data_IF_982965951091
#
_entry.id   IF_982965951091
#
_cell.length_a   1.000
_cell.length_b   1.000
_cell.length_c   1.000
_cell.angle_alpha   90.00
_cell.angle_beta   90.00
_cell.angle_gamma   90.00
#
_symmetry.space_group_name_H-M   'P 1'
#
loop_
_entity.id
_entity.type
_entity.pdbx_description
1 polymer ?
#
# COMPACT_ATOMS: atom_id res chain seq x y z
N UNK A 1 -19.38 19.43 -11.62
CA UNK A 1 -18.11 18.24 -12.25
C UNK A 1 -17.37 19.17 -11.17
N UNK A 2 -16.83 18.01 -10.35
CA UNK A 2 -15.78 18.11 -9.36
C UNK A 2 -15.07 16.77 -10.26
N UNK A 3 -13.48 17.07 -9.73
CA UNK A 3 -12.76 16.42 -10.54
C UNK A 3 -12.26 14.92 -10.18
N UNK A 4 -12.61 14.40 -9.27
CA UNK A 4 -12.49 13.16 -8.45
C UNK A 4 -12.72 12.42 -9.39
N UNK A 5 -13.76 12.22 -9.92
CA UNK A 5 -14.48 10.88 -10.80
C UNK A 5 -15.25 10.10 -9.86
N UNK A 6 -15.61 8.77 -9.92
CA UNK A 6 -16.12 8.00 -9.14
C UNK A 6 -15.17 7.32 -7.84
N UNK A 7 -15.50 7.26 -6.80
CA UNK A 7 -14.61 7.35 -5.94
C UNK A 7 -13.93 5.53 -6.34
N UNK A 8 -12.88 5.53 -5.91
CA UNK A 8 -11.60 4.69 -6.11
C UNK A 8 -12.92 3.19 -5.55
N UNK A 9 -13.22 2.26 -6.88
CA UNK A 9 -13.92 1.17 -6.72
C UNK A 9 -12.47 0.18 -5.69
N UNK A 10 -13.12 -0.31 -4.45
CA UNK A 10 -12.38 -1.63 -3.54
C UNK A 10 -11.92 -2.63 -4.72
N UNK A 11 -10.92 -2.61 -4.56
CA UNK A 11 -10.26 -4.15 -5.37
C UNK A 11 -10.66 -5.44 -5.27
N UNK A 12 -10.93 -6.22 -6.35
CA UNK A 12 -11.36 -7.49 -5.54
C UNK A 12 -10.65 -8.55 -4.79
N UNK A 13 -9.45 -8.62 -4.86
CA UNK A 13 -8.81 -9.03 -3.86
C UNK A 13 -8.50 -8.25 -2.46
N UNK A 14 -8.93 -7.22 -2.67
CA UNK A 14 -9.31 -6.28 -0.75
C UNK A 14 -11.15 -6.30 -0.57
N UNK A 15 -11.19 -7.55 -0.50
CA UNK A 15 -13.17 -7.32 0.08
C UNK A 15 -13.47 -6.52 1.32
N UNK A 16 -12.52 -6.76 2.39
CA UNK A 16 -12.43 -6.06 3.36
C UNK A 16 -11.13 -5.18 3.77
N UNK A 17 -11.64 -3.81 4.30
CA UNK A 17 -10.47 -2.71 4.78
C UNK A 17 -10.42 -1.67 5.12
N UNK A 18 -9.87 -0.66 5.42
CA UNK A 18 -9.79 0.61 5.86
C UNK A 18 -11.32 1.39 4.63
N UNK A 19 -11.97 2.14 5.15
CA UNK A 19 -12.93 3.63 4.25
C UNK A 19 -11.94 4.45 4.12
N UNK A 20 -11.82 5.37 2.83
CA UNK A 20 -11.41 6.60 3.05
C UNK A 20 -12.92 7.86 3.08
N UNK A 21 -12.79 8.21 4.24
CA UNK A 21 -14.25 9.46 4.32
C UNK A 21 -13.69 10.22 4.45
N UNK A 22 -13.96 11.48 4.23
CA UNK A 22 -13.65 12.70 4.49
C UNK A 22 -12.40 13.09 4.58
N UNK A 23 -11.51 12.80 3.88
CA UNK A 23 -9.75 12.94 4.11
C UNK A 23 -9.24 11.88 4.74
N UNK A 24 -9.77 11.24 5.51
CA UNK A 24 -9.62 10.31 6.46
C UNK A 24 -9.96 8.92 6.23
N UNK A 25 -8.55 8.09 6.67
CA UNK A 25 -8.84 6.72 6.66
C UNK A 25 -9.60 5.96 7.95
N UNK A 26 -10.50 5.30 7.80
CA UNK A 26 -10.96 4.65 8.65
C UNK A 26 -11.16 3.11 9.09
N UNK A 27 -10.06 2.69 10.13
CA UNK A 27 -10.50 1.18 10.57
C UNK A 27 -11.24 0.72 10.32
N UNK A 28 -11.78 -0.79 9.63
CA UNK A 28 -13.02 -1.69 10.08
C UNK A 28 -12.67 -2.05 11.39
N UNK A 29 -13.78 -2.00 12.54
CA UNK A 29 -14.30 -2.05 13.50
C UNK A 29 -14.77 -3.15 13.67
N UNK A 30 -13.72 -4.33 13.42
CA UNK A 30 -13.71 -6.27 13.93
C UNK A 30 -12.59 -6.27 14.28
N UNK A 31 -12.17 -7.60 14.48
CA UNK A 31 -11.37 -8.02 15.43
C UNK A 31 -10.19 -8.52 14.66
N UNK A 32 -9.31 -7.91 15.22
CA UNK A 32 -7.63 -7.92 13.87
C UNK A 32 -7.50 -6.93 13.45
N UNK A 33 -6.64 -6.48 12.68
CA UNK A 33 -6.59 -5.40 11.92
C UNK A 33 -7.69 -5.25 10.89
N UNK A 34 -8.36 -6.24 10.87
CA UNK A 34 -9.54 -5.52 9.79
C UNK A 34 -9.47 -5.64 8.66
N UNK A 35 -8.36 -6.05 7.87
CA UNK A 35 -8.23 -6.73 6.79
C UNK A 35 -8.52 -7.97 5.85
N UNK A 36 -9.07 -8.30 4.95
CA UNK A 36 -9.46 -9.79 4.64
C UNK A 36 -8.83 -9.38 2.87
N UNK A 37 -8.06 -10.61 2.53
CA UNK A 37 -6.88 -10.41 1.16
C UNK A 37 -8.26 -12.05 0.77
N UNK A 38 -8.40 -11.97 -0.28
CA UNK A 38 -9.04 -12.77 -1.38
C UNK A 38 -7.93 -12.98 -3.04
N UNK A 39 -7.23 -14.47 -2.30
CA UNK A 39 -6.63 -14.62 -3.91
C UNK A 39 -7.11 -15.20 -5.19
N UNK A 40 -8.46 -15.17 -4.76
CA UNK A 40 -9.06 -15.53 -6.38
C UNK A 40 -9.17 -14.46 -7.26
N UNK A 41 -9.31 -12.85 -6.44
CA UNK A 41 -9.49 -11.72 -6.74
C UNK A 41 -8.24 -11.44 -7.50
N UNK A 42 -7.42 -11.83 -7.28
CA UNK A 42 -6.12 -11.08 -7.27
C UNK A 42 -5.09 -11.89 -8.61
N UNK A 43 -3.96 -10.88 -9.78
CA UNK A 43 -3.29 -11.78 -10.56
C UNK A 43 -2.31 -11.69 -10.02
N UNK A 44 -1.23 -12.79 -9.87
CA UNK A 44 0.28 -13.05 -9.74
C UNK A 44 0.84 -12.07 -10.68
N UNK A 45 1.85 -11.18 -10.02
CA UNK A 45 2.85 -10.68 -10.98
C UNK A 45 4.05 -10.97 -10.80
N UNK A 46 4.26 -11.17 -9.62
CA UNK A 46 5.84 -11.26 -9.66
C UNK A 46 6.06 -12.43 -8.37
N UNK A 47 6.64 -13.41 -8.01
CA UNK A 47 7.66 -13.93 -7.08
C UNK A 47 8.91 -13.51 -6.87
N UNK A 48 9.08 -13.01 -5.26
CA UNK A 48 10.45 -12.57 -4.89
C UNK A 48 10.36 -13.60 -3.53
N UNK A 49 11.20 -14.31 -3.84
CA UNK A 49 12.35 -15.23 -3.33
C UNK A 49 13.56 -14.78 -2.53
N UNK A 50 13.91 -13.46 -2.89
CA UNK A 50 15.02 -13.11 -2.58
C UNK A 50 15.14 -11.99 -2.03
N UNK A 51 16.21 -11.71 -0.93
CA UNK A 51 15.99 -9.82 -0.36
C UNK A 51 16.43 -9.50 -1.43
N UNK A 52 15.90 -7.69 -1.68
CA UNK A 52 16.11 -6.88 -2.64
C UNK A 52 15.60 -5.30 -1.15
N UNK A 53 16.70 -4.93 -1.83
CA UNK A 53 16.66 -3.17 -1.12
C UNK A 53 17.14 -2.09 -1.89
N UNK A 54 16.42 -1.79 -3.25
CA UNK A 54 17.23 -0.81 -3.62
C UNK A 54 17.26 0.77 -2.89
N UNK A 55 16.48 0.84 -2.14
CA UNK A 55 16.71 2.01 -1.84
C UNK A 55 17.91 2.74 -1.27
N UNK A 56 18.12 3.76 -2.16
CA UNK A 56 19.78 4.14 -2.10
C UNK A 56 20.38 4.63 -0.93
N UNK A 57 21.41 4.61 -0.27
CA UNK A 57 21.91 5.03 1.01
C UNK A 57 23.01 6.07 0.27
N UNK A 58 22.57 7.51 0.82
CA UNK A 58 23.46 8.84 -0.05
C UNK A 58 25.04 8.59 0.78
N UNK A 59 26.08 9.28 -0.30
CA UNK A 59 27.27 9.34 0.83
C UNK A 59 27.44 10.81 -0.10
N UNK A 60 28.65 11.50 1.18
CA UNK A 60 28.56 12.73 0.64
C UNK A 60 30.21 12.58 -0.01
N UNK A 61 30.86 13.19 -0.69
CA UNK A 61 32.15 13.24 -1.56
C UNK A 61 33.15 12.78 -0.40
N UNK A 62 33.07 12.43 1.06
CA UNK A 62 33.96 12.06 1.89
C UNK A 62 34.11 10.75 2.32
N UNK A 63 32.74 10.26 1.64
CA UNK A 63 32.31 8.89 1.60
C UNK A 63 31.24 8.70 3.17
N UNK A 64 31.06 9.82 3.96
CA UNK A 64 30.33 9.50 5.04
C UNK A 64 28.92 9.80 4.77
N UNK A 65 28.31 9.25 5.24
CA UNK A 65 26.65 8.68 5.42
C UNK A 65 25.50 9.98 5.31
N UNK A 66 24.63 10.33 4.21
CA UNK A 66 23.94 11.41 4.60
C UNK A 66 22.15 10.85 4.78
N UNK A 67 21.61 11.84 5.09
CA UNK A 67 20.34 11.29 4.94
C UNK A 67 19.57 11.12 4.03
N UNK A 68 18.54 10.65 3.45
CA UNK A 68 17.98 10.14 2.50
C UNK A 68 17.06 11.80 1.88
#
# INVERSE_FOLDING_TARGET
MEIAGPAPARPPHLPQGCEFRDGKLWPAARPGVGVEFDPAGADMLLEIDTHSAPIPQFRRPDGSYTNW
#
